data_IF_217496749649
#
_entry.id   IF_217496749649
#
_cell.length_a   1.000
_cell.length_b   1.000
_cell.length_c   1.000
_cell.angle_alpha   90.00
_cell.angle_beta   90.00
_cell.angle_gamma   90.00
#
_symmetry.space_group_name_H-M   'P 1'
#
loop_
_entity.id
_entity.type
_entity.pdbx_description
1 polymer ?
#
# COMPACT_ATOMS: atom_id res chain seq x y z
N UNK A 1 26.70 15.51 -12.34
CA UNK A 1 27.92 16.24 -11.91
C UNK A 1 29.68 16.32 -12.33
N UNK A 2 29.98 15.05 -12.61
CA UNK A 2 31.13 15.01 -12.90
C UNK A 2 31.87 15.66 -14.37
N UNK A 3 30.52 15.39 -15.49
CA UNK A 3 30.58 16.26 -16.49
C UNK A 3 31.02 17.60 -16.58
N UNK A 4 30.65 18.68 -15.65
CA UNK A 4 30.86 20.12 -15.63
C UNK A 4 32.16 20.37 -15.52
N UNK A 5 32.98 19.77 -14.69
CA UNK A 5 34.20 19.47 -14.57
C UNK A 5 34.91 19.99 -15.56
N UNK A 6 35.07 18.94 -16.63
CA UNK A 6 35.64 18.54 -18.10
C UNK A 6 36.08 19.91 -18.74
N UNK A 7 34.62 20.45 -18.95
CA UNK A 7 33.92 21.65 -19.47
C UNK A 7 34.50 23.11 -18.64
N UNK A 8 34.84 23.57 -17.66
CA UNK A 8 35.72 24.14 -16.89
C UNK A 8 37.23 24.04 -17.06
N UNK A 9 37.55 22.89 -17.15
CA UNK A 9 39.40 22.95 -17.73
C UNK A 9 39.71 23.55 -18.73
N UNK A 10 38.52 23.22 -19.81
CA UNK A 10 39.02 24.00 -21.05
C UNK A 10 39.09 25.87 -20.76
N UNK A 11 38.94 26.47 -20.26
CA UNK A 11 38.44 28.05 -19.93
C UNK A 11 39.87 28.71 -19.64
N UNK A 12 39.76 29.84 -19.35
CA UNK A 12 41.02 30.53 -19.33
C UNK A 12 41.23 30.45 -17.55
N UNK A 13 42.82 30.35 -17.14
CA UNK A 13 42.56 30.04 -15.62
C UNK A 13 41.86 31.36 -14.88
N UNK A 14 41.32 32.36 -15.20
CA UNK A 14 40.42 33.59 -14.17
C UNK A 14 39.28 33.19 -14.24
N UNK A 15 38.70 32.66 -15.50
CA UNK A 15 37.08 32.42 -15.69
C UNK A 15 37.00 30.93 -15.04
N UNK A 16 38.16 29.87 -14.91
CA UNK A 16 38.20 29.03 -14.20
C UNK A 16 37.68 29.20 -13.02
N UNK A 17 38.65 29.97 -12.15
CA UNK A 17 38.41 30.38 -10.82
C UNK A 17 36.84 30.97 -10.66
N UNK A 18 36.67 32.22 -11.37
CA UNK A 18 35.21 32.42 -11.33
C UNK A 18 34.11 31.35 -11.49
N UNK A 19 33.97 30.75 -12.54
CA UNK A 19 33.16 29.23 -11.93
C UNK A 19 32.97 28.53 -11.06
N UNK A 20 34.29 28.32 -10.80
CA UNK A 20 34.41 27.66 -9.58
C UNK A 20 33.48 28.17 -8.11
N UNK A 21 33.72 29.02 -7.94
CA UNK A 21 33.47 29.54 -6.94
C UNK A 21 31.79 29.97 -7.09
N UNK A 22 31.34 30.14 -8.26
CA UNK A 22 30.27 30.39 -8.55
C UNK A 22 29.03 28.79 -8.20
N UNK A 23 30.02 27.60 -8.51
CA UNK A 23 29.32 26.74 -8.37
C UNK A 23 29.66 25.88 -6.85
N UNK A 24 30.65 26.66 -6.30
CA UNK A 24 31.18 26.28 -4.61
C UNK A 24 29.82 27.12 -4.00
N UNK A 25 29.42 28.15 -4.24
CA UNK A 25 28.00 28.80 -3.40
C UNK A 25 26.97 28.41 -4.14
N UNK A 26 26.88 27.71 -4.97
CA UNK A 26 24.94 26.92 -5.29
C UNK A 26 25.14 25.87 -4.26
N UNK A 27 26.66 24.95 -4.52
CA UNK A 27 26.72 23.87 -3.68
C UNK A 27 26.19 23.99 -2.27
N UNK A 28 26.75 25.09 -1.87
CA UNK A 28 26.34 25.39 -0.28
C UNK A 28 25.20 26.16 -0.44
N UNK A 29 24.53 26.06 -1.03
CA UNK A 29 23.27 26.66 -0.95
C UNK A 29 21.98 25.37 -0.87
N UNK A 30 22.68 24.38 -2.09
CA UNK A 30 21.99 23.39 -2.15
C UNK A 30 22.05 22.17 -0.69
N UNK A 31 22.95 22.04 -0.28
CA UNK A 31 23.95 21.47 1.37
C UNK A 31 22.67 22.00 2.23
N UNK A 32 22.41 23.35 2.51
CA UNK A 32 22.15 24.22 3.17
C UNK A 32 20.20 23.83 2.99
N UNK A 33 20.10 24.05 2.28
CA UNK A 33 18.35 23.17 1.83
C UNK A 33 18.50 21.82 1.89
N UNK A 34 19.25 20.59 1.39
CA UNK A 34 19.25 19.52 2.50
C UNK A 34 19.34 19.66 3.49
N UNK A 35 20.26 20.21 4.44
CA UNK A 35 20.07 20.24 5.38
C UNK A 35 18.44 20.90 6.48
N UNK A 36 18.34 21.71 6.17
CA UNK A 36 17.04 22.11 6.08
C UNK A 36 15.88 20.94 6.13
N UNK A 37 15.78 20.40 5.13
CA UNK A 37 14.59 19.26 4.74
C UNK A 37 15.27 18.33 5.87
N UNK A 38 16.18 17.48 5.88
CA UNK A 38 16.57 16.63 7.09
C UNK A 38 16.42 17.12 8.47
N UNK A 39 16.48 18.02 8.85
CA UNK A 39 15.69 18.59 10.12
C UNK A 39 14.78 18.33 10.11
N UNK A 40 13.79 19.29 9.31
CA UNK A 40 12.07 18.58 9.50
C UNK A 40 11.68 17.66 9.31
N UNK A 41 12.08 17.12 8.55
CA UNK A 41 11.58 15.35 8.08
C UNK A 41 11.96 14.89 9.55
N UNK A 42 12.94 14.82 10.22
CA UNK A 42 13.56 14.53 11.76
C UNK A 42 12.52 15.04 12.84
N UNK A 43 11.90 16.04 12.75
CA UNK A 43 11.25 16.73 13.63
C UNK A 43 9.47 16.18 13.36
N UNK A 44 9.17 15.88 11.93
CA UNK A 44 7.82 15.10 11.57
C UNK A 44 7.91 13.49 12.43
N UNK A 45 9.16 12.81 11.60
CA UNK A 45 9.57 11.30 12.51
C UNK A 45 8.96 11.54 14.00
N UNK A 46 9.51 12.73 15.03
CA UNK A 46 9.62 12.22 16.54
C UNK A 46 7.99 13.14 16.82
N UNK A 47 7.38 13.85 16.09
CA UNK A 47 6.37 14.64 16.56
C UNK A 47 4.96 12.63 16.19
N UNK A 48 5.28 12.19 14.92
CA UNK A 48 4.17 11.15 14.79
C UNK A 48 4.53 10.12 15.83
N UNK A 49 6.06 9.38 16.10
CA UNK A 49 5.95 8.74 17.20
C UNK A 49 5.45 8.95 18.26
N UNK A 50 5.61 10.40 18.43
CA UNK A 50 4.97 10.85 20.48
C UNK A 50 3.85 10.48 20.22
N UNK A 51 2.71 10.77 18.61
CA UNK A 51 1.37 10.94 18.81
C UNK A 51 1.10 9.25 18.91
N UNK A 52 1.73 8.12 18.23
CA UNK A 52 1.73 6.90 18.40
C UNK A 52 1.59 6.61 19.97
N UNK A 53 2.55 6.83 20.45
CA UNK A 53 2.28 6.49 22.15
C UNK A 53 1.75 7.29 22.78
N UNK A 54 0.16 8.16 22.64
CA UNK A 54 -0.19 8.59 23.13
C UNK A 54 -1.28 7.60 23.56
N UNK A 55 -1.86 7.54 24.94
CA UNK A 55 -2.80 6.74 25.25
C UNK A 55 -4.10 7.25 24.40
N UNK A 56 -5.15 6.28 23.95
CA UNK A 56 -6.40 6.72 23.33
C UNK A 56 -7.07 6.97 24.48
N UNK A 57 -7.75 8.18 24.51
CA UNK A 57 -8.48 8.37 25.81
C UNK A 57 -9.81 7.43 25.77
N UNK A 58 -9.99 7.17 26.87
CA UNK A 58 -11.16 6.42 26.94
C UNK A 58 -12.38 7.65 27.15
N UNK A 59 -13.72 7.50 25.95
CA UNK A 59 -14.55 8.57 25.80
C UNK A 59 -15.29 7.87 27.16
N UNK A 60 -15.29 8.54 28.39
CA UNK A 60 -16.15 7.86 29.28
C UNK A 60 -17.58 8.40 28.84
N UNK A 61 -18.27 6.85 29.03
CA UNK A 61 -20.04 7.60 28.69
C UNK A 61 -20.84 8.87 29.41
N UNK A 62 -20.57 10.03 29.27
CA UNK A 62 -21.08 11.02 29.61
C UNK A 62 -22.81 10.79 29.60
N UNK A 63 -23.20 10.87 31.02
CA UNK A 63 -24.63 10.68 31.53
C UNK A 63 -25.62 12.06 30.92
N UNK A 64 -25.86 11.95 29.66
CA UNK A 64 -26.23 12.93 28.94
C UNK A 64 -28.13 13.13 29.31
N UNK A 65 -28.55 11.85 30.32
CA UNK A 65 -29.80 11.94 31.12
C UNK A 65 -29.88 13.25 32.07
N UNK A 66 -28.60 13.32 32.84
CA UNK A 66 -29.03 14.38 33.91
C UNK A 66 -28.89 16.05 32.96
N UNK A 67 -28.83 15.75 31.74
CA UNK A 67 -29.21 17.45 31.24
C UNK A 67 -30.04 17.66 30.45
N UNK A 68 -31.65 16.83 30.47
CA UNK A 68 -32.53 17.23 30.22
C UNK A 68 -33.55 17.11 31.64
N UNK A 69 -34.75 18.30 31.43
CA UNK A 69 -35.93 17.88 32.25
C UNK A 69 -36.74 16.31 31.60
N UNK A 70 -37.22 16.70 33.18
CA UNK A 70 -38.02 15.61 33.39
C UNK A 70 -39.34 15.72 31.93
N UNK A 71 -39.73 17.08 31.52
CA UNK A 71 -40.70 16.42 30.76
C UNK A 71 -40.26 16.61 29.67
N UNK A 72 -38.68 17.02 29.18
CA UNK A 72 -38.05 16.85 28.29
C UNK A 72 -37.66 15.39 27.78
N UNK A 73 -37.54 14.77 29.11
CA UNK A 73 -37.24 13.12 28.78
C UNK A 73 -38.60 12.64 28.30
N UNK A 74 -39.92 12.91 28.30
CA UNK A 74 -41.01 12.42 28.34
C UNK A 74 -41.02 12.65 26.71
N UNK A 75 -40.73 13.71 26.06
CA UNK A 75 -40.97 14.42 24.52
C UNK A 75 -40.05 13.78 23.55
N UNK A 76 -38.55 13.27 24.54
CA UNK A 76 -37.69 12.79 23.61
C UNK A 76 -37.87 11.22 23.57
N UNK A 77 -38.72 10.75 24.67
CA UNK A 77 -39.11 9.08 24.99
C UNK A 77 -40.48 9.04 23.58
N UNK A 78 -41.66 10.02 23.71
CA UNK A 78 -42.33 9.42 23.06
C UNK A 78 -41.75 9.42 21.36
N UNK A 79 -41.25 10.40 20.57
CA UNK A 79 -40.85 10.61 19.34
C UNK A 79 -39.67 9.24 19.06
N UNK A 80 -38.79 8.82 19.72
CA UNK A 80 -37.83 7.54 19.53
C UNK A 80 -37.96 6.49 19.12
N UNK A 81 -39.05 6.09 20.01
CA UNK A 81 -39.67 4.59 20.97
C UNK A 81 -40.83 3.97 20.24
N UNK A 82 -41.48 4.82 19.10
CA UNK A 82 -42.61 4.68 17.94
C UNK A 82 -42.00 3.66 16.92
N UNK A 83 -40.44 4.06 16.59
CA UNK A 83 -39.88 3.35 15.62
C UNK A 83 -38.80 2.25 16.63
N UNK A 84 -38.28 2.12 17.51
CA UNK A 84 -38.14 0.68 17.96
C UNK A 84 -38.45 -0.23 18.73
N UNK A 85 -39.57 -0.06 18.91
CA UNK A 85 -40.37 -1.14 19.55
C UNK A 85 -40.93 -2.55 18.25
N UNK A 86 -40.83 -1.71 16.87
CA UNK A 86 -40.67 -2.63 15.68
C UNK A 86 -39.53 -3.31 15.53
N UNK A 87 -38.17 -2.76 15.83
CA UNK A 87 -36.94 -3.29 15.65
C UNK A 87 -36.27 -4.15 16.93
N UNK A 88 -36.51 -4.24 17.96
CA UNK A 88 -36.22 -4.91 19.30
C UNK A 88 -36.61 -6.23 19.59
N UNK A 89 -37.86 -6.27 18.91
CA UNK A 89 -38.67 -7.52 18.83
C UNK A 89 -37.79 -8.72 18.37
N UNK A 90 -36.77 -8.38 16.80
CA UNK A 90 -36.83 -9.06 16.32
C UNK A 90 -35.02 -9.58 16.51
N UNK A 91 -34.42 -8.60 17.25
CA UNK A 91 -32.98 -9.00 17.56
C UNK A 91 -32.51 -9.01 19.17
N UNK A 92 -33.23 -9.68 19.60
CA UNK A 92 -32.25 -10.68 20.76
C UNK A 92 -32.02 -11.85 20.54
N UNK A 93 -30.70 -11.81 19.94
CA UNK A 93 -29.65 -12.55 19.82
C UNK A 93 -28.85 -13.02 21.40
N UNK A 94 -29.20 -14.14 21.81
CA UNK A 94 -28.59 -14.14 22.56
C UNK A 94 -27.01 -14.10 22.63
N UNK A 95 -26.13 -13.35 23.49
CA UNK A 95 -24.92 -13.31 23.62
C UNK A 95 -24.36 -14.75 23.73
N UNK A 96 -23.58 -14.43 22.66
CA UNK A 96 -22.65 -15.93 22.58
C UNK A 96 -21.53 -15.50 23.79
N UNK A 97 -21.01 -16.49 24.11
CA UNK A 97 -19.73 -16.08 25.32
C UNK A 97 -18.67 -15.64 24.29
N UNK A 98 -17.70 -15.50 25.35
CA UNK A 98 -16.62 -14.73 24.05
C UNK A 98 -15.46 -15.83 23.63
N UNK A 99 -15.26 -17.16 24.39
CA UNK A 99 -14.75 -18.34 24.02
C UNK A 99 -15.41 -18.70 22.87
N UNK A 100 -16.82 -18.43 22.61
CA UNK A 100 -17.55 -19.14 21.54
C UNK A 100 -17.34 -18.02 20.01
N UNK A 101 -17.20 -16.79 20.66
CA UNK A 101 -16.74 -16.13 19.53
C UNK A 101 -15.41 -16.28 18.53
N UNK A 102 -14.52 -16.73 20.25
CA UNK A 102 -13.01 -16.80 19.38
C UNK A 102 -12.86 -17.66 18.91
N UNK A 103 -13.20 -18.82 18.90
CA UNK A 103 -13.40 -20.24 17.89
C UNK A 103 -14.23 -19.99 16.85
N UNK A 104 -14.72 -19.06 16.63
CA UNK A 104 -15.71 -18.51 15.17
C UNK A 104 -14.89 -17.69 14.81
N UNK A 105 -13.70 -17.15 15.28
CA UNK A 105 -12.43 -16.26 14.67
C UNK A 105 -11.77 -16.69 14.27
N UNK A 106 -11.47 -18.36 14.70
CA UNK A 106 -10.50 -18.95 14.50
C UNK A 106 -10.13 -18.42 12.79
N UNK A 107 -9.09 -18.61 11.88
CA UNK A 107 -8.75 -18.17 10.86
C UNK A 107 -9.21 -19.75 10.06
N UNK A 108 -10.65 -19.65 9.43
CA UNK A 108 -10.91 -20.50 8.11
C UNK A 108 -9.84 -20.85 7.62
N UNK A 109 -8.71 -20.28 7.38
CA UNK A 109 -7.63 -20.65 6.58
C UNK A 109 -6.76 -22.08 7.12
N UNK A 110 -6.98 -22.97 6.42
CA UNK A 110 -5.47 -24.40 6.89
C UNK A 110 -4.04 -23.10 6.91
N UNK A 111 -3.32 -24.24 7.72
CA UNK A 111 -1.64 -23.45 7.86
C UNK A 111 -1.27 -23.53 6.69
N UNK A 112 -1.82 -24.38 5.81
CA UNK A 112 -1.35 -24.29 4.30
C UNK A 112 -1.41 -23.02 3.59
N UNK A 113 -3.02 -22.82 3.98
CA UNK A 113 -3.27 -21.82 2.80
C UNK A 113 -2.41 -20.60 3.55
N UNK A 114 -2.55 -20.30 4.85
CA UNK A 114 -2.00 -19.52 5.85
C UNK A 114 -0.28 -19.24 5.22
N UNK A 115 0.44 -20.39 4.85
CA UNK A 115 1.98 -20.45 4.30
C UNK A 115 1.77 -19.79 3.26
N UNK A 116 1.26 -20.32 2.35
CA UNK A 116 1.02 -19.90 0.54
C UNK A 116 0.43 -18.69 0.42
N UNK A 117 0.04 -17.85 1.83
CA UNK A 117 -0.49 -16.39 1.53
C UNK A 117 0.72 -15.27 2.13
N UNK A 118 1.78 -16.18 2.63
CA UNK A 118 2.75 -15.29 3.64
C UNK A 118 3.79 -15.64 2.58
N UNK A 119 4.12 -16.73 1.79
CA UNK A 119 4.98 -16.37 0.72
C UNK A 119 4.42 -15.76 -0.30
N UNK A 120 3.52 -15.60 -0.77
CA UNK A 120 2.83 -14.66 -1.87
C UNK A 120 3.20 -13.30 -1.45
N UNK A 121 2.94 -12.94 -0.18
CA UNK A 121 3.10 -11.73 0.44
C UNK A 121 4.34 -11.22 0.35
N UNK A 122 5.58 -11.93 0.80
CA UNK A 122 6.86 -11.78 0.69
C UNK A 122 7.27 -11.38 -0.73
N UNK A 123 6.63 -12.73 -1.76
CA UNK A 123 7.10 -12.25 -2.97
C UNK A 123 6.77 -10.88 -3.91
N UNK A 124 5.86 -10.51 -3.57
CA UNK A 124 4.92 -9.17 -3.99
C UNK A 124 5.58 -7.95 -3.81
N UNK A 125 6.32 -8.10 -2.47
CA UNK A 125 7.39 -7.15 -1.87
C UNK A 125 8.65 -6.89 -2.50
N UNK A 126 8.86 -7.94 -3.01
CA UNK A 126 10.17 -8.32 -3.52
C UNK A 126 9.91 -7.81 -5.16
N UNK A 127 8.80 -8.00 -5.93
CA UNK A 127 8.79 -8.06 -7.23
C UNK A 127 8.18 -6.34 -7.45
N UNK A 128 7.45 -5.50 -6.37
CA UNK A 128 7.22 -4.17 -5.72
C UNK A 128 8.69 -3.18 -5.85
N UNK A 129 9.99 -3.81 -6.03
CA UNK A 129 11.23 -3.09 -5.84
C UNK A 129 11.96 -3.43 -7.28
N UNK A 130 11.60 -4.36 -8.04
CA UNK A 130 11.84 -4.54 -9.55
C UNK A 130 10.67 -3.65 -10.41
N UNK A 131 12.09 -3.57 -11.60
CA UNK A 131 11.38 -2.11 -12.73
C UNK A 131 10.45 -3.33 -13.31
N UNK A 132 9.52 -2.73 -14.01
CA UNK A 132 8.18 -3.44 -14.36
C UNK A 132 8.52 -4.00 -15.51
N UNK A 133 9.42 -3.82 -16.29
CA UNK A 133 9.75 -4.78 -17.16
C UNK A 133 10.28 -6.16 -16.66
N UNK A 134 10.54 -6.25 -16.13
CA UNK A 134 11.51 -7.35 -15.18
C UNK A 134 9.93 -8.13 -14.68
N UNK A 135 9.39 -7.32 -14.22
CA UNK A 135 8.34 -8.34 -13.49
C UNK A 135 7.22 -8.92 -14.56
N UNK A 136 7.31 -7.98 -15.77
CA UNK A 136 6.75 -8.68 -17.38
C UNK A 136 7.06 -9.32 -17.80
N UNK A 137 8.75 -9.25 -17.79
CA UNK A 137 9.78 -10.48 -18.45
C UNK A 137 9.70 -12.02 -17.35
N UNK A 138 9.29 -11.53 -16.09
CA UNK A 138 8.66 -13.31 -15.16
C UNK A 138 7.84 -13.60 -15.75
N UNK A 139 6.67 -12.58 -15.90
CA UNK A 139 5.38 -13.59 -15.96
C UNK A 139 5.36 -14.17 -17.58
N UNK A 140 6.05 -13.61 -18.27
CA UNK A 140 6.38 -14.63 -20.36
C UNK A 140 7.03 -15.23 -20.04
N UNK A 141 8.29 -16.19 -18.53
CA UNK A 141 9.01 -16.81 -19.06
C UNK A 141 8.48 -17.82 -17.85
N UNK A 142 7.55 -17.99 -16.89
CA UNK A 142 6.74 -18.76 -16.48
C UNK A 142 5.26 -18.91 -17.40
N UNK A 143 4.84 -18.31 -18.66
CA UNK A 143 4.00 -18.44 -19.37
C UNK A 143 4.62 -19.56 -20.40
N UNK A 144 5.83 -19.12 -21.00
CA UNK A 144 6.76 -20.10 -21.52
C UNK A 144 6.84 -21.37 -21.15
N UNK A 145 7.51 -21.39 -20.07
CA UNK A 145 7.35 -22.80 -19.09
C UNK A 145 5.96 -23.53 -19.12
N UNK A 146 5.06 -22.85 -18.82
CA UNK A 146 3.75 -23.10 -18.88
C UNK A 146 3.13 -23.89 -20.11
N UNK A 147 3.23 -23.29 -20.78
CA UNK A 147 2.73 -23.42 -22.41
C UNK A 147 3.50 -24.85 -23.25
N UNK A 148 4.98 -25.17 -22.73
CA UNK A 148 5.83 -26.31 -23.20
C UNK A 148 5.71 -26.98 -22.06
N UNK A 149 5.86 -27.01 -20.65
CA UNK A 149 4.95 -28.01 -19.80
C UNK A 149 3.64 -29.07 -19.66
N UNK A 150 3.74 -29.87 -18.36
CA UNK A 150 2.62 -30.68 -18.57
C UNK A 150 1.63 -30.00 -17.26
N UNK A 151 1.66 -29.05 -17.24
CA UNK A 151 0.86 -28.19 -16.46
C UNK A 151 1.65 -26.81 -15.54
N UNK A 152 0.84 -26.35 -15.07
CA UNK A 152 1.32 -25.11 -14.04
C UNK A 152 1.72 -25.56 -12.25
N UNK A 153 2.75 -25.42 -12.09
CA UNK A 153 3.07 -25.87 -10.72
C UNK A 153 2.30 -25.18 -9.28
N UNK A 154 2.42 -24.83 -8.14
CA UNK A 154 1.46 -24.31 -7.54
C UNK A 154 2.56 -23.06 -7.08
N UNK A 155 3.98 -23.35 -7.23
CA UNK A 155 5.18 -22.53 -6.86
C UNK A 155 5.52 -21.41 -8.45
N UNK A 156 5.10 -21.90 -9.35
CA UNK A 156 4.68 -20.76 -10.87
C UNK A 156 3.35 -20.28 -10.45
N UNK A 157 2.56 -20.86 -9.89
CA UNK A 157 1.04 -20.28 -9.94
C UNK A 157 1.25 -18.79 -8.70
N UNK A 158 1.83 -18.97 -7.69
CA UNK A 158 2.14 -18.37 -6.82
C UNK A 158 3.08 -17.35 -7.30
N UNK A 159 3.86 -17.36 -7.66
CA UNK A 159 4.80 -16.55 -8.38
C UNK A 159 4.00 -15.49 -9.36
N UNK A 160 3.22 -16.10 -10.12
CA UNK A 160 2.46 -15.64 -11.27
C UNK A 160 1.28 -14.67 -10.56
N UNK A 161 0.52 -15.00 -9.63
CA UNK A 161 0.04 -14.20 -8.67
C UNK A 161 0.45 -13.15 -8.53
N UNK A 162 1.15 -13.49 -7.49
CA UNK A 162 2.63 -12.51 -6.79
C UNK A 162 2.63 -10.72 -8.13
N UNK A 163 3.23 -11.55 -9.22
CA UNK A 163 3.69 -10.51 -10.34
C UNK A 163 2.27 -9.55 -10.56
N UNK A 164 1.03 -10.43 -10.60
CA UNK A 164 -0.65 -10.04 -11.63
C UNK A 164 -0.99 -8.78 -10.44
N UNK A 165 -0.56 -9.20 -8.73
CA UNK A 165 -1.09 -8.30 -8.01
C UNK A 165 0.04 -6.99 -8.38
N UNK A 166 1.23 -6.95 -8.39
CA UNK A 166 2.53 -5.78 -8.69
C UNK A 166 1.70 -4.78 -9.99
N UNK A 167 1.44 -5.89 -11.22
CA UNK A 167 1.21 -4.96 -12.25
C UNK A 167 -0.17 -4.66 -12.07
N UNK A 168 -1.16 -5.02 -11.13
CA UNK A 168 -2.49 -4.26 -11.30
C UNK A 168 -2.68 -2.96 -10.33
N UNK A 169 -1.38 -2.94 -9.18
CA UNK A 169 -1.00 -2.17 -8.50
C UNK A 169 -0.46 -0.93 -9.03
N UNK A 170 0.71 -1.14 -10.24
CA UNK A 170 1.09 -0.39 -11.06
C UNK A 170 0.30 0.76 -12.02
N UNK A 171 -0.43 -0.25 -12.69
CA UNK A 171 -1.76 0.26 -13.46
C UNK A 171 -2.54 1.11 -12.95
N UNK A 172 -2.97 0.91 -11.60
CA UNK A 172 -3.30 1.99 -10.56
C UNK A 172 -2.99 2.92 -10.66
N UNK A 173 -1.67 2.94 -10.38
CA UNK A 173 -1.21 4.25 -10.06
C UNK A 173 -0.74 4.92 -11.61
N UNK A 174 -0.73 4.33 -12.64
CA UNK A 174 -0.83 5.13 -13.58
C UNK A 174 -2.01 5.76 -14.32
N UNK A 175 -3.37 5.12 -13.75
CA UNK A 175 -4.60 5.50 -13.88
C UNK A 175 -4.91 6.58 -13.17
N UNK A 176 -3.84 6.87 -11.68
CA UNK A 176 -4.07 7.83 -10.94
C UNK A 176 -2.67 8.83 -10.92
N UNK A 177 -2.24 8.76 -12.33
CA UNK A 177 -1.09 9.57 -12.43
C UNK A 177 0.06 9.83 -11.01
N UNK A 178 -0.07 9.17 -10.52
CA UNK A 178 1.15 8.74 -9.06
C UNK A 178 2.21 7.84 -9.46
N UNK A 179 2.19 7.30 -10.71
CA UNK A 179 3.57 6.48 -11.07
C UNK A 179 4.52 7.48 -11.85
N UNK A 180 5.41 7.18 -11.00
CA UNK A 180 6.69 8.34 -11.18
C UNK A 180 6.84 8.62 -12.70
N UNK A 181 6.71 7.84 -14.11
CA UNK A 181 6.65 8.29 -15.12
C UNK A 181 5.61 7.53 -15.67
N UNK A 182 4.73 8.40 -16.37
CA UNK A 182 3.86 8.00 -17.50
C UNK A 182 4.63 7.56 -18.64
N UNK A 183 4.47 6.04 -19.08
CA UNK A 183 5.22 6.08 -20.50
C UNK A 183 4.11 4.70 -20.92
N UNK A 184 3.59 4.83 -22.29
CA UNK A 184 2.50 4.56 -22.93
C UNK A 184 3.05 2.81 -23.22
N UNK A 185 4.05 2.88 -23.42
CA UNK A 185 4.78 1.51 -23.35
C UNK A 185 4.68 0.53 -22.19
N UNK A 186 5.12 0.98 -20.37
CA UNK A 186 4.78 0.47 -19.39
C UNK A 186 2.94 0.47 -19.29
N UNK A 187 2.17 0.66 -19.86
CA UNK A 187 0.69 0.42 -19.60
C UNK A 187 0.43 -0.51 -20.55
N UNK A 188 0.71 -0.78 -21.53
CA UNK A 188 0.60 -1.71 -22.37
C UNK A 188 1.64 -3.45 -21.97
N UNK A 189 2.54 -2.75 -21.72
CA UNK A 189 3.23 -4.13 -20.93
C UNK A 189 2.38 -4.90 -20.20
N UNK A 190 1.80 -3.74 -19.25
CA UNK A 190 1.02 -4.20 -17.82
C UNK A 190 -0.32 -5.19 -18.08
N UNK A 191 -1.12 -4.39 -19.34
CA UNK A 191 -1.53 -5.12 -20.03
C UNK A 191 -1.65 -6.32 -20.54
N UNK A 192 -0.59 -6.84 -20.98
CA UNK A 192 0.27 -7.98 -21.54
C UNK A 192 0.29 -8.99 -20.87
N UNK A 193 0.85 -8.34 -19.62
CA UNK A 193 1.25 -9.14 -17.89
C UNK A 193 -0.12 -9.82 -17.69
N UNK A 194 -1.39 -8.82 -17.49
CA UNK A 194 -2.51 -9.54 -17.22
C UNK A 194 -3.43 -10.23 -18.06
N UNK A 195 -2.97 -10.40 -19.57
CA UNK A 195 -3.50 -11.62 -20.56
C UNK A 195 -2.65 -12.73 -20.08
N UNK A 196 -1.48 -12.60 -20.18
CA UNK A 196 -0.29 -14.04 -20.01
C UNK A 196 -0.99 -14.20 -18.60
N UNK A 197 -1.23 -13.76 -17.58
CA UNK A 197 -1.70 -14.39 -15.98
C UNK A 197 -2.91 -14.99 -16.06
N UNK A 198 -3.41 -14.45 -16.67
CA UNK A 198 -5.08 -15.29 -17.25
C UNK A 198 -4.81 -16.39 -17.95
N UNK A 199 -4.57 -16.50 -19.06
CA UNK A 199 -4.15 -17.86 -19.74
C UNK A 199 -3.31 -18.67 -18.65
N UNK A 200 -2.20 -18.01 -17.96
CA UNK A 200 -1.54 -18.89 -16.60
C UNK A 200 -2.79 -19.78 -16.01
N UNK A 201 -3.83 -18.95 -15.13
CA UNK A 201 -4.63 -19.21 -14.08
C UNK A 201 -5.77 -20.01 -15.02
N UNK A 202 -6.06 -20.02 -16.46
CA UNK A 202 -7.12 -20.52 -16.52
C UNK A 202 -6.48 -22.31 -17.01
N UNK A 203 -5.32 -22.12 -17.81
CA UNK A 203 -4.32 -23.44 -17.65
C UNK A 203 -4.52 -24.53 -16.08
N UNK A 204 -4.20 -23.55 -15.46
CA UNK A 204 -4.44 -23.96 -13.94
C UNK A 204 -5.32 -24.48 -12.97
N UNK A 205 -6.51 -23.49 -13.47
CA UNK A 205 -7.86 -24.19 -13.09
C UNK A 205 -8.47 -25.43 -13.84
N UNK A 206 -8.06 -26.16 -15.01
CA UNK A 206 -8.16 -26.98 -15.54
C UNK A 206 -7.40 -28.23 -15.08
N UNK A 207 -6.74 -28.21 -14.05
CA UNK A 207 -6.58 -28.90 -13.05
C UNK A 207 -7.38 -29.74 -12.27
#
# INVERSE_FOLDING_TARGET
MVTKLNEIKKLSPEERIEKLKKIEEENKKEINEAEKIIKDSIREINVKEKIRDLPIPQIKAVDIESLFSPEEKEVFAVKRYKDLVVRHAEEEKAEIPLEETVKQEEPRATKEELAAHIKYQVLANELRREPTENVVQELENIYHQVIEGTGVTGDQMTMAYAANVVARERQQEIERGTYGRLDEQVSNQLDIARQIFKSIQDKYKLR
#
